data_IF_101602828159
#
_entry.id   IF_101602828159
#
_cell.length_a   1.000
_cell.length_b   1.000
_cell.length_c   1.000
_cell.angle_alpha   90.00
_cell.angle_beta   90.00
_cell.angle_gamma   90.00
#
_symmetry.space_group_name_H-M   'P 1'
#
loop_
_entity.id
_entity.type
_entity.pdbx_description
1 polymer ?
#
# COMPACT_ATOMS: atom_id res chain seq x y z
N UNK A 1 -59.89 -17.30 44.41
CA UNK A 1 -60.81 -18.66 43.93
C UNK A 1 -61.60 -18.46 44.45
N UNK A 2 -63.18 -18.66 43.26
CA UNK A 2 -63.16 -19.19 42.16
C UNK A 2 -63.88 -18.49 41.26
N UNK A 3 -64.24 -18.86 39.80
CA UNK A 3 -64.62 -19.21 38.44
C UNK A 3 -65.74 -19.01 37.99
N UNK A 4 -66.14 -18.29 37.46
CA UNK A 4 -67.27 -18.72 36.17
C UNK A 4 -67.14 -17.39 34.96
N UNK A 5 -66.73 -17.85 33.95
CA UNK A 5 -66.86 -18.36 32.53
C UNK A 5 -68.21 -17.30 32.19
N UNK A 6 -68.67 -17.36 31.10
CA UNK A 6 -69.50 -17.52 30.09
C UNK A 6 -68.69 -16.77 28.46
N UNK A 7 -68.68 -17.79 27.47
CA UNK A 7 -68.23 -18.06 26.33
C UNK A 7 -68.52 -17.25 25.06
N UNK A 8 -68.65 -16.88 23.79
CA UNK A 8 -69.47 -16.59 22.88
C UNK A 8 -68.00 -15.89 21.89
N UNK A 9 -66.90 -16.67 21.11
CA UNK A 9 -67.40 -17.19 19.66
C UNK A 9 -67.22 -16.39 18.34
N UNK A 10 -66.82 -16.52 17.12
CA UNK A 10 -67.24 -16.16 16.49
C UNK A 10 -66.70 -14.93 16.08
N UNK A 11 -65.49 -14.62 14.94
CA UNK A 11 -65.39 -15.16 13.43
C UNK A 11 -63.68 -15.11 12.81
N UNK A 12 -63.44 -15.84 11.88
CA UNK A 12 -62.23 -16.10 11.03
C UNK A 12 -62.42 -14.99 10.31
N UNK A 13 -61.21 -14.01 9.95
CA UNK A 13 -61.07 -13.26 8.89
C UNK A 13 -59.49 -13.71 8.21
N UNK A 14 -59.09 -14.30 7.11
CA UNK A 14 -57.83 -14.27 6.63
C UNK A 14 -57.78 -13.47 5.63
N UNK A 15 -56.87 -12.42 5.62
CA UNK A 15 -56.22 -11.37 4.87
C UNK A 15 -55.15 -11.63 4.75
N UNK A 16 -54.07 -11.94 3.48
CA UNK A 16 -52.86 -12.01 3.34
C UNK A 16 -52.90 -10.55 2.42
N UNK A 17 -51.76 -9.64 2.80
CA UNK A 17 -51.05 -8.80 1.81
C UNK A 17 -50.20 -7.90 2.58
N UNK A 18 -48.69 -8.15 2.22
CA UNK A 18 -47.51 -6.76 1.81
C UNK A 18 -47.44 -5.94 2.80
N UNK A 19 -46.48 -6.20 3.85
CA UNK A 19 -45.68 -4.60 4.03
C UNK A 19 -45.12 -3.87 3.21
N UNK A 20 -46.15 -3.02 2.93
CA UNK A 20 -45.38 -1.76 2.30
C UNK A 20 -44.10 -0.89 3.03
N UNK A 21 -43.15 -0.59 2.83
CA UNK A 21 -42.30 0.12 3.03
C UNK A 21 -42.05 1.35 2.76
N UNK A 22 -42.69 2.33 3.26
CA UNK A 22 -42.34 3.71 3.53
C UNK A 22 -41.35 3.98 4.32
N UNK A 23 -40.40 4.10 4.04
CA UNK A 23 -39.38 5.13 4.79
C UNK A 23 -38.77 6.26 3.60
N UNK A 24 -39.21 7.54 3.94
CA UNK A 24 -39.21 8.64 3.17
C UNK A 24 -37.68 9.07 4.14
N UNK A 25 -36.80 8.75 3.77
CA UNK A 25 -35.30 9.87 4.30
C UNK A 25 -34.98 11.49 3.97
N UNK A 26 -34.70 12.56 4.35
CA UNK A 26 -34.53 13.57 3.42
C UNK A 26 -33.56 13.65 2.68
N UNK A 27 -33.86 14.47 1.74
CA UNK A 27 -32.78 14.78 0.55
C UNK A 27 -31.74 16.00 1.08
N UNK A 28 -30.14 15.18 1.39
CA UNK A 28 -29.35 16.23 1.79
C UNK A 28 -28.19 15.74 0.23
N UNK A 29 -28.67 17.02 -0.95
CA UNK A 29 -27.29 17.03 -1.59
C UNK A 29 -26.03 17.37 -1.70
N UNK A 30 -24.64 16.58 -1.05
CA UNK A 30 -23.92 17.08 -1.07
C UNK A 30 -22.98 17.72 -2.53
N UNK A 31 -22.71 18.98 -2.23
CA UNK A 31 -21.89 20.07 -2.65
C UNK A 31 -20.43 19.27 -2.88
N UNK A 32 -20.31 18.68 -3.47
CA UNK A 32 -19.04 17.95 -3.95
C UNK A 32 -17.71 19.02 -4.00
N UNK A 33 -16.90 18.95 -2.99
CA UNK A 33 -15.46 19.53 -3.03
C UNK A 33 -14.58 18.83 -4.26
N UNK A 34 -13.44 18.93 -4.26
CA UNK A 34 -12.42 18.20 -5.36
C UNK A 34 -12.37 17.01 -5.06
N UNK A 35 -12.91 15.93 -4.48
CA UNK A 35 -12.14 14.66 -4.00
C UNK A 35 -11.49 13.77 -4.65
N UNK A 36 -10.08 13.92 -4.52
CA UNK A 36 -9.20 13.60 -5.94
C UNK A 36 -9.56 11.46 -5.60
N UNK A 37 -9.79 11.51 -6.82
CA UNK A 37 -10.43 9.99 -6.60
C UNK A 37 -8.66 8.95 -6.64
N UNK A 38 -8.70 8.37 -5.49
CA UNK A 38 -7.52 7.51 -5.48
C UNK A 38 -7.91 6.12 -6.22
N UNK A 39 -7.32 5.89 -7.15
CA UNK A 39 -7.43 4.58 -8.23
C UNK A 39 -6.13 3.41 -7.12
N UNK A 40 -6.79 2.48 -6.50
CA UNK A 40 -5.58 1.55 -6.02
C UNK A 40 -5.20 0.18 -7.11
N UNK A 41 -4.35 0.09 -6.88
CA UNK A 41 -3.86 -1.49 -7.38
C UNK A 41 -3.48 -2.40 -6.31
N UNK A 42 -3.44 -3.66 -7.07
CA UNK A 42 -3.41 -4.71 -5.65
C UNK A 42 -1.91 -4.32 -5.64
N UNK A 43 -1.41 -5.35 -4.00
CA UNK A 43 -0.12 -5.24 -3.96
C UNK A 43 0.33 -6.19 -4.66
N UNK A 44 1.73 -5.83 -5.26
CA UNK A 44 2.30 -6.20 -6.48
C UNK A 44 3.99 -7.01 -5.67
N UNK A 45 3.79 -8.47 -5.72
CA UNK A 45 4.72 -8.90 -5.08
C UNK A 45 5.99 -9.63 -6.06
N UNK A 46 7.34 -8.96 -5.91
CA UNK A 46 8.01 -8.93 -6.69
C UNK A 46 9.67 -9.43 -5.51
N UNK A 47 10.17 -10.49 -6.87
CA UNK A 47 11.42 -11.01 -6.61
C UNK A 47 12.34 -10.71 -7.19
N UNK A 48 13.36 -10.46 -6.54
CA UNK A 48 14.75 -9.78 -7.49
C UNK A 48 15.64 -11.29 -7.44
N UNK A 49 16.66 -11.04 -8.71
CA UNK A 49 17.24 -11.70 -8.66
C UNK A 49 18.53 -11.80 -7.91
N UNK A 50 19.05 -12.83 -7.27
CA UNK A 50 20.50 -12.81 -6.25
C UNK A 50 21.24 -11.77 -6.79
N UNK A 51 21.51 -11.03 -5.03
CA UNK A 51 22.67 -9.59 -5.51
C UNK A 51 23.91 -10.45 -4.94
N UNK A 52 25.40 -9.96 -5.25
CA UNK A 52 26.53 -10.36 -4.37
C UNK A 52 27.23 -8.77 -4.52
N UNK A 53 27.13 -8.89 -3.16
CA UNK A 53 28.00 -7.64 -2.64
C UNK A 53 29.62 -7.68 -1.65
N UNK A 54 30.26 -6.86 -1.66
CA UNK A 54 31.22 -6.74 -0.74
C UNK A 54 31.10 -6.68 0.38
N UNK A 55 31.74 -6.92 1.47
CA UNK A 55 31.44 -6.79 3.13
C UNK A 55 31.71 -5.42 3.31
N UNK A 56 31.04 -4.69 4.55
CA UNK A 56 31.53 -3.28 4.78
C UNK A 56 30.35 -2.68 4.72
N UNK A 57 30.54 -1.29 4.00
CA UNK A 57 29.31 -0.05 3.94
C UNK A 57 28.77 -0.44 2.80
N UNK A 58 27.74 -0.78 2.63
CA UNK A 58 26.26 -0.60 1.62
C UNK A 58 25.47 0.18 1.41
N UNK A 59 25.08 0.33 -0.10
CA UNK A 59 23.82 0.99 -0.06
C UNK A 59 22.72 0.04 -0.70
N UNK A 60 21.61 0.17 -0.55
CA UNK A 60 20.23 -0.45 -0.98
C UNK A 60 20.29 1.27 -2.17
N UNK A 61 19.78 0.92 -3.21
CA UNK A 61 19.38 1.96 -4.30
C UNK A 61 17.98 1.94 -4.99
N UNK A 62 17.12 2.41 -4.61
CA UNK A 62 15.80 2.23 -4.89
C UNK A 62 15.27 3.49 -5.66
N UNK A 63 15.20 2.78 -6.63
CA UNK A 63 14.38 4.17 -8.26
C UNK A 63 13.31 3.65 -8.39
N UNK A 64 12.24 4.75 -8.06
CA UNK A 64 11.56 4.52 -8.91
C UNK A 64 10.76 5.59 -10.46
N UNK A 65 10.10 4.91 -10.87
CA UNK A 65 10.46 5.79 -12.18
C UNK A 65 8.78 6.15 -12.43
N UNK A 66 8.68 7.24 -13.04
CA UNK A 66 7.11 7.70 -13.45
C UNK A 66 6.99 7.96 -14.90
N UNK A 67 6.08 7.86 -15.69
CA UNK A 67 5.96 8.12 -16.67
C UNK A 67 6.13 10.00 -17.01
N UNK A 68 6.55 10.14 -18.05
CA UNK A 68 6.29 11.70 -18.41
C UNK A 68 4.76 12.43 -17.64
N UNK A 69 4.77 13.37 -17.22
CA UNK A 69 3.64 14.28 -17.31
C UNK A 69 3.40 13.80 -15.37
N UNK A 70 4.04 12.75 -15.05
CA UNK A 70 3.55 12.43 -13.69
C UNK A 70 4.44 12.59 -12.13
N UNK A 71 3.88 12.88 -10.95
CA UNK A 71 4.99 13.38 -9.74
C UNK A 71 4.38 12.33 -9.03
N UNK A 72 5.30 12.36 -7.55
CA UNK A 72 5.01 12.10 -6.63
C UNK A 72 3.86 13.11 -5.80
N UNK A 73 3.06 12.38 -5.30
CA UNK A 73 1.65 13.15 -4.42
C UNK A 73 2.11 14.14 -3.28
N UNK A 74 1.88 15.64 -3.08
CA UNK A 74 2.13 16.62 -2.48
C UNK A 74 1.25 16.99 -1.25
N UNK A 75 0.44 15.66 -0.56
CA UNK A 75 -0.48 15.38 0.34
C UNK A 75 -0.39 14.51 1.22
N UNK A 76 0.29 13.53 0.40
CA UNK A 76 0.08 11.95 0.96
C UNK A 76 1.70 11.37 0.55
N UNK A 77 2.01 11.38 2.24
CA UNK A 77 3.44 10.57 2.10
C UNK A 77 3.90 9.52 1.38
N UNK A 78 5.28 9.62 0.61
CA UNK A 78 6.14 8.06 -0.02
C UNK A 78 6.12 7.41 1.31
N UNK A 79 5.83 5.92 1.29
CA UNK A 79 6.78 5.15 2.32
C UNK A 79 7.39 4.12 2.09
N UNK A 80 8.53 3.89 3.08
CA UNK A 80 9.02 2.66 2.62
C UNK A 80 9.29 2.28 4.36
N UNK A 81 9.13 0.72 4.25
CA UNK A 81 10.24 0.51 5.16
C UNK A 81 11.07 -0.98 4.67
N UNK A 82 11.78 -0.94 5.21
CA UNK A 82 13.12 -1.99 4.89
C UNK A 82 13.44 -2.64 6.00
N UNK A 83 13.45 -4.46 6.25
CA UNK A 83 14.03 -5.18 6.85
C UNK A 83 15.18 -6.13 6.43
N UNK A 84 15.52 -6.74 7.14
CA UNK A 84 16.78 -7.56 6.48
C UNK A 84 16.82 -9.37 7.71
N UNK A 85 16.40 -10.09 6.98
CA UNK A 85 15.92 -11.50 7.80
C UNK A 85 17.87 -11.51 8.28
N UNK A 86 18.08 -12.04 9.47
CA UNK A 86 19.39 -12.46 9.86
C UNK A 86 19.97 -10.94 10.27
N UNK A 87 21.32 -11.11 10.56
CA UNK A 87 22.15 -10.06 11.48
C UNK A 87 23.30 -9.68 10.30
N UNK A 88 23.34 -10.33 9.01
CA UNK A 88 24.08 -10.50 8.09
C UNK A 88 24.20 -9.26 7.22
N UNK A 89 22.97 -8.45 6.94
CA UNK A 89 22.62 -7.16 6.63
C UNK A 89 22.26 -6.78 7.58
N UNK A 90 22.33 -5.32 7.90
CA UNK A 90 22.19 -4.18 9.03
C UNK A 90 21.46 -3.53 7.62
N UNK A 91 20.04 -2.97 8.25
CA UNK A 91 19.20 -1.85 7.42
C UNK A 91 19.84 -0.24 8.74
N UNK A 92 20.21 0.59 7.81
CA UNK A 92 20.28 1.85 8.73
C UNK A 92 18.17 1.78 9.54
N UNK A 93 18.58 2.21 11.17
CA UNK A 93 16.96 2.86 11.66
C UNK A 93 16.14 3.45 11.38
N UNK A 94 16.85 4.33 10.51
CA UNK A 94 15.53 5.61 9.81
C UNK A 94 14.98 4.94 8.35
N UNK A 95 14.99 3.51 8.15
CA UNK A 95 14.54 2.88 6.80
C UNK A 95 13.25 1.99 7.60
N UNK A 96 13.27 1.76 9.22
CA UNK A 96 12.25 0.74 9.25
C UNK A 96 10.81 1.37 9.34
N UNK A 97 11.22 2.90 9.00
CA UNK A 97 10.01 3.33 8.62
C UNK A 97 10.47 4.61 8.08
N UNK A 98 10.22 4.49 6.99
CA UNK A 98 10.52 5.84 6.21
C UNK A 98 9.40 6.49 5.30
N UNK A 99 9.09 7.90 6.07
CA UNK A 99 7.64 8.92 5.51
C UNK A 99 8.36 10.26 4.89
N UNK A 100 7.75 10.37 3.53
CA UNK A 100 8.39 11.47 3.02
C UNK A 100 7.50 12.44 1.68
N UNK A 101 6.99 13.42 2.00
CA UNK A 101 6.44 13.75 1.01
C UNK A 101 7.61 14.68 0.06
N UNK A 102 6.80 14.13 -1.42
CA UNK A 102 7.63 14.27 -2.66
C UNK A 102 9.26 14.15 -2.23
N UNK A 103 9.67 12.84 -2.07
CA UNK A 103 11.26 12.19 -2.09
C UNK A 103 12.19 12.56 -3.50
N UNK A 104 13.02 12.89 -3.19
CA UNK A 104 13.91 12.87 -4.16
C UNK A 104 14.59 11.63 -4.47
N UNK A 105 14.71 11.14 -5.38
CA UNK A 105 14.70 9.72 -5.84
C UNK A 105 16.50 9.65 -6.66
N UNK A 106 17.19 8.82 -7.01
CA UNK A 106 16.34 7.88 -6.16
C UNK A 106 17.31 7.68 -4.25
N UNK A 107 16.25 6.81 -3.99
CA UNK A 107 16.28 6.47 -2.62
C UNK A 107 17.96 5.77 -2.31
N UNK A 108 18.35 6.53 -1.14
CA UNK A 108 19.94 5.76 -1.06
C UNK A 108 20.18 5.13 0.41
N UNK A 109 19.35 3.66 0.68
CA UNK A 109 19.53 3.24 2.23
C UNK A 109 21.15 2.55 2.41
N UNK A 110 21.60 3.22 3.67
CA UNK A 110 22.48 2.36 3.91
C UNK A 110 22.40 1.37 4.63
N UNK A 111 23.42 0.16 4.09
CA UNK A 111 23.21 -0.81 4.78
C UNK A 111 24.85 -1.11 5.34
N UNK A 112 24.68 -2.07 6.54
CA UNK A 112 26.00 -2.71 7.21
C UNK A 112 25.91 -3.85 6.55
N UNK A 113 26.67 -4.44 5.87
CA UNK A 113 27.26 -5.94 5.13
C UNK A 113 28.59 -6.90 6.05
N UNK A 114 27.99 -7.64 6.00
CA UNK A 114 28.82 -8.91 6.95
C UNK A 114 28.48 -10.16 6.19
N UNK A 115 29.66 -10.57 6.16
CA UNK A 115 29.56 -12.19 5.28
C UNK A 115 28.57 -12.96 5.59
N UNK A 116 28.37 -13.56 4.50
CA UNK A 116 26.64 -14.30 4.80
C UNK A 116 25.56 -14.05 3.77
N UNK A 117 24.78 -15.14 3.97
CA UNK A 117 23.27 -15.02 3.15
C UNK A 117 22.60 -14.10 4.18
N UNK A 118 21.65 -13.44 3.26
CA UNK A 118 20.29 -12.35 4.18
C UNK A 118 19.08 -12.31 3.15
N UNK A 119 18.02 -12.10 3.38
CA UNK A 119 17.35 -11.60 2.18
C UNK A 119 16.66 -9.96 2.97
N UNK A 120 16.42 -8.91 1.93
CA UNK A 120 16.35 -7.92 2.17
C UNK A 120 14.77 -7.81 1.56
N UNK A 121 13.69 -7.42 2.05
CA UNK A 121 12.71 -6.93 2.17
C UNK A 121 11.99 -5.43 1.88
N UNK A 122 11.49 -4.88 1.31
CA UNK A 122 11.11 -3.29 0.55
C UNK A 122 9.92 -3.61 0.61
N UNK A 123 9.21 -2.68 1.66
CA UNK A 123 7.73 -2.55 1.55
C UNK A 123 7.76 -0.59 0.89
N UNK A 124 7.63 -1.00 -0.21
CA UNK A 124 6.28 0.62 -0.65
C UNK A 124 5.23 1.09 -0.93
N UNK A 125 5.17 1.99 -0.22
CA UNK A 125 3.40 2.49 -0.63
C UNK A 125 3.58 4.15 -1.19
N UNK A 126 3.33 4.44 -2.29
CA UNK A 126 3.94 5.48 -3.19
C UNK A 126 2.22 6.09 -4.16
N UNK A 127 2.39 7.46 -3.34
CA UNK A 127 0.96 8.09 -4.21
C UNK A 127 1.66 8.95 -4.87
N UNK A 128 0.93 9.00 -6.63
CA UNK A 128 1.10 9.49 -7.61
C UNK A 128 0.19 9.68 -8.41
N UNK A 129 0.91 11.29 -9.17
CA UNK A 129 -0.44 11.88 -9.12
C UNK A 129 0.10 12.22 -11.11
N UNK A 130 -1.36 12.81 -11.96
CA UNK A 130 -0.51 13.85 -12.81
C UNK A 130 -0.28 14.86 -12.49
N UNK A 131 0.82 15.45 -13.19
CA UNK A 131 1.61 17.04 -12.74
C UNK A 131 0.74 17.93 -13.24
N UNK A 132 0.41 17.82 -14.25
CA UNK A 132 -0.56 19.20 -14.65
C UNK A 132 -2.18 19.15 -13.99
N UNK A 133 -3.04 17.77 -14.05
CA UNK A 133 -4.66 17.76 -13.27
C UNK A 133 -3.92 16.78 -12.42
N UNK A 134 -4.16 17.44 -10.85
CA UNK A 134 -4.07 16.19 -9.89
C UNK A 134 -5.42 15.72 -9.15
N UNK A 135 -6.28 16.12 -10.33
CA UNK A 135 -7.38 15.69 -9.70
C UNK A 135 -7.48 14.17 -9.71
N UNK A 136 -6.70 12.80 -10.51
CA UNK A 136 -6.82 12.14 -10.34
C UNK A 136 -4.99 11.28 -9.44
N UNK A 137 -5.17 10.86 -8.35
CA UNK A 137 -3.91 10.16 -7.81
C UNK A 137 -4.58 8.98 -7.97
N UNK A 138 -2.95 8.06 -7.90
CA UNK A 138 -2.96 6.56 -7.90
C UNK A 138 -1.92 5.78 -6.43
N UNK A 139 -2.31 5.13 -6.13
CA UNK A 139 -1.66 4.00 -5.19
C UNK A 139 -1.05 2.91 -5.91
N UNK A 140 0.24 2.68 -5.58
CA UNK A 140 0.91 1.82 -5.95
C UNK A 140 1.72 0.80 -4.42
N UNK A 141 1.53 -0.49 -4.19
CA UNK A 141 2.04 -1.17 -3.61
C UNK A 141 2.81 -2.14 -3.76
N UNK A 142 4.11 -1.91 -3.24
CA UNK A 142 5.35 -2.90 -3.36
C UNK A 142 5.39 -4.08 -2.55
N UNK A 143 5.48 -4.95 -2.09
CA UNK A 143 6.66 -6.30 -1.69
C UNK A 143 8.14 -6.85 -2.22
N UNK A 144 9.01 -5.95 -2.43
CA UNK A 144 9.65 -6.48 -2.79
C UNK A 144 11.54 -7.42 -2.28
N UNK A 145 11.41 -8.29 -2.46
CA UNK A 145 12.62 -9.48 -2.18
C UNK A 145 13.84 -9.09 -2.89
N UNK A 146 15.00 -8.98 -1.61
CA UNK A 146 15.99 -8.93 -2.66
C UNK A 146 17.26 -10.33 -1.89
N UNK A 147 17.54 -10.93 -2.54
CA UNK A 147 18.37 -12.22 -1.89
C UNK A 147 19.22 -11.06 -1.87
N UNK A 148 20.08 -11.19 -0.78
CA UNK A 148 21.44 -10.88 -0.92
C UNK A 148 22.54 -12.17 -0.50
N UNK A 149 23.81 -12.19 -1.35
CA UNK A 149 25.33 -13.18 -0.32
C UNK A 149 26.17 -11.90 -0.44
N UNK A 150 26.73 -11.97 0.98
CA UNK A 150 28.20 -10.76 1.31
C UNK A 150 29.18 -11.89 1.24
N UNK A 151 29.89 -11.31 0.34
CA UNK A 151 31.14 -12.40 -0.13
C UNK A 151 32.21 -11.70 -0.04
N UNK A 152 33.58 -11.69 0.42
CA UNK A 152 34.39 -11.37 0.38
C UNK A 152 35.32 -11.25 -1.16
N UNK A 153 34.88 -12.09 -1.95
CA UNK A 153 35.54 -12.09 -3.17
C UNK A 153 34.29 -10.79 -4.38
N UNK A 154 33.48 -10.41 -3.98
CA UNK A 154 32.43 -9.77 -4.39
C UNK A 154 33.47 -8.56 -4.70
N UNK A 155 32.91 -7.44 -5.52
CA UNK A 155 33.25 -6.15 -5.54
C UNK A 155 32.23 -5.01 -5.18
N UNK A 156 31.30 -5.30 -5.72
CA UNK A 156 29.86 -4.29 -5.58
C UNK A 156 29.31 -3.77 -4.20
N UNK A 157 29.36 -2.72 -4.00
CA UNK A 157 28.93 -2.81 -2.70
C UNK A 157 27.38 -1.85 -2.40
N UNK A 158 27.00 -1.94 -3.95
CA UNK A 158 25.00 -1.37 -3.60
C UNK A 158 24.35 -2.76 -4.52
N UNK A 159 23.47 -2.70 -4.28
CA UNK A 159 22.00 -3.42 -4.58
C UNK A 159 21.17 -2.53 -5.24
N UNK A 160 20.92 -2.43 -6.03
CA UNK A 160 19.93 -2.16 -6.83
C UNK A 160 18.22 -2.15 -7.24
N UNK A 161 17.28 -1.77 -7.05
CA UNK A 161 16.08 -2.07 -7.32
C UNK A 161 15.22 -0.65 -8.13
N UNK A 162 14.47 -1.43 -9.16
CA UNK A 162 14.28 -0.59 -9.88
C UNK A 162 12.72 -0.47 -10.08
N UNK A 163 11.52 0.20 -9.74
CA UNK A 163 10.41 -0.15 -9.61
C UNK A 163 9.82 0.89 -11.19
N UNK A 164 9.08 0.72 -11.54
CA UNK A 164 8.29 1.06 -13.16
C UNK A 164 6.77 1.58 -13.11
N UNK A 165 6.31 2.70 -12.40
CA UNK A 165 4.78 2.89 -12.32
C UNK A 165 3.97 2.79 -13.46
N UNK A 166 3.22 2.42 -14.04
CA UNK A 166 2.91 2.33 -14.91
C UNK A 166 1.19 3.11 -14.90
N UNK A 167 0.41 4.04 -15.44
CA UNK A 167 -1.05 4.97 -15.32
C UNK A 167 -2.02 3.54 -15.60
N UNK A 168 -3.06 3.11 -14.71
CA UNK A 168 -4.11 1.95 -15.28
C UNK A 168 -4.64 2.52 -16.21
N UNK A 169 -4.34 1.84 -16.94
CA UNK A 169 -5.52 1.77 -18.48
C UNK A 169 -6.95 1.18 -17.74
N UNK A 170 -7.85 2.33 -17.81
CA UNK A 170 -9.48 1.59 -18.03
C UNK A 170 -10.26 0.87 -19.10
#
# INVERSE_FOLDING_TARGET
MPRKLTLLALAFFVILAACEKDNTEPDVSPTLTPTTVIAVSEAENITLDPQTLAPGQGTLIVNVSMPIGYKFNNLAPFKAQVAATGSNVIVDSAWTRYEQIEPTMPLQIPLTLNEGASILTLDLTIYWCEAVNESLCFVDERHITVPITVDRSARATFATTEVSLVPPTY
#
